data_IF_023954997242
#
_entry.id   IF_023954997242
#
_cell.length_a   1.000
_cell.length_b   1.000
_cell.length_c   1.000
_cell.angle_alpha   90.00
_cell.angle_beta   90.00
_cell.angle_gamma   90.00
#
_symmetry.space_group_name_H-M   'P 1'
#
loop_
_entity.id
_entity.type
_entity.pdbx_description
1 polymer ?
#
# COMPACT_ATOMS: atom_id res chain seq x y z
N UNK A 1 3.38 20.66 3.96
CA UNK A 1 3.39 21.32 5.29
C UNK A 1 3.31 20.60 6.42
N UNK A 2 3.51 21.35 7.62
CA UNK A 2 4.12 20.41 8.52
C UNK A 2 3.11 19.41 8.73
N UNK A 3 3.89 18.30 9.72
CA UNK A 3 3.46 17.01 10.11
C UNK A 3 2.56 17.52 11.01
N UNK A 4 0.89 17.43 11.19
CA UNK A 4 0.38 17.38 12.45
C UNK A 4 0.94 16.30 13.24
N UNK A 5 1.26 17.00 14.98
CA UNK A 5 1.17 16.27 15.80
C UNK A 5 0.12 14.95 16.55
N UNK A 6 0.23 14.42 16.04
CA UNK A 6 -0.42 12.80 16.72
C UNK A 6 0.03 12.11 17.23
N UNK A 7 -0.68 11.96 18.45
CA UNK A 7 0.13 10.58 19.30
C UNK A 7 -0.86 9.82 18.64
N UNK A 8 0.43 8.95 17.97
CA UNK A 8 0.32 7.55 17.28
C UNK A 8 0.94 6.44 18.36
N UNK A 9 1.34 6.85 19.73
CA UNK A 9 1.89 5.54 20.20
C UNK A 9 0.65 4.96 20.66
N UNK A 10 -0.24 5.94 21.18
CA UNK A 10 -2.04 5.25 21.94
C UNK A 10 -2.71 4.26 20.66
N UNK A 11 -4.04 4.34 21.04
CA UNK A 11 -5.29 4.18 20.64
C UNK A 11 -4.63 4.16 18.66
N UNK A 12 -6.09 3.86 17.92
CA UNK A 12 -6.11 4.64 16.99
C UNK A 12 -6.49 5.49 16.47
N UNK A 13 -5.74 6.69 15.45
CA UNK A 13 -6.35 8.44 16.10
C UNK A 13 -7.26 8.53 14.10
N UNK A 14 -8.12 8.96 14.32
CA UNK A 14 -8.63 10.18 13.29
C UNK A 14 -8.23 10.85 12.89
N UNK A 15 -7.94 11.32 11.59
CA UNK A 15 -7.40 12.73 11.26
C UNK A 15 -8.37 13.09 9.99
N UNK A 16 -8.85 14.38 9.74
CA UNK A 16 -9.51 15.19 8.63
C UNK A 16 -9.00 14.29 7.08
N UNK A 17 -7.80 14.75 7.31
CA UNK A 17 -6.98 14.88 5.94
C UNK A 17 -6.78 12.93 5.63
N UNK A 18 -6.98 11.87 6.59
CA UNK A 18 -7.02 10.25 6.15
C UNK A 18 -8.12 9.36 6.62
N UNK A 19 -8.59 8.93 5.54
CA UNK A 19 -9.71 8.08 5.64
C UNK A 19 -9.60 6.75 6.48
N UNK A 20 -8.42 6.58 6.71
CA UNK A 20 -8.01 5.05 7.71
C UNK A 20 -7.26 6.07 8.84
N UNK A 21 -7.70 5.25 10.14
CA UNK A 21 -7.08 5.83 10.93
C UNK A 21 -5.87 5.02 11.78
N UNK A 22 -5.06 5.94 12.24
CA UNK A 22 -3.66 5.80 12.44
C UNK A 22 -2.91 5.38 13.39
N UNK A 23 -2.15 4.69 13.69
CA UNK A 23 -0.90 4.89 14.69
C UNK A 23 0.11 4.07 14.56
N UNK A 24 0.99 4.11 15.18
CA UNK A 24 2.25 3.35 15.17
C UNK A 24 2.69 2.04 14.99
N UNK A 25 1.12 1.44 15.77
CA UNK A 25 0.90 -0.25 15.50
C UNK A 25 1.03 -0.38 14.14
N UNK A 26 -0.03 0.24 13.38
CA UNK A 26 -0.20 0.07 12.00
C UNK A 26 0.77 0.24 11.05
N UNK A 27 1.75 1.41 11.62
CA UNK A 27 3.28 1.30 10.44
C UNK A 27 3.88 0.11 11.08
N UNK A 28 3.85 -0.26 12.46
CA UNK A 28 5.12 -1.79 12.65
C UNK A 28 4.59 -2.50 11.94
N UNK A 29 2.99 -2.82 11.72
CA UNK A 29 2.42 -3.76 10.95
C UNK A 29 2.80 -3.85 9.27
N UNK A 30 2.58 -2.22 8.82
CA UNK A 30 3.03 -2.23 7.17
C UNK A 30 4.70 -2.42 7.26
N UNK A 31 5.19 -2.35 7.72
CA UNK A 31 7.07 -2.10 7.78
C UNK A 31 7.26 -3.73 7.96
N UNK A 32 6.52 -4.29 8.73
CA UNK A 32 6.48 -5.83 8.89
C UNK A 32 6.10 -7.04 7.70
N UNK A 33 5.29 -6.23 6.53
CA UNK A 33 4.86 -7.27 5.37
C UNK A 33 5.28 -6.53 4.21
N UNK A 34 5.62 -5.47 3.76
CA UNK A 34 6.23 -4.67 3.01
C UNK A 34 7.69 -5.68 3.14
N UNK A 35 7.97 -6.18 1.75
CA UNK A 35 9.40 -6.73 1.48
C UNK A 35 10.43 -5.82 1.60
N UNK A 36 11.65 -6.19 2.45
CA UNK A 36 12.11 -5.10 2.91
C UNK A 36 13.53 -5.23 2.15
N UNK A 37 13.51 -5.55 0.99
CA UNK A 37 15.06 -6.12 0.20
C UNK A 37 14.05 -6.14 -1.00
N UNK A 38 14.98 -5.66 -2.20
CA UNK A 38 15.30 -5.63 -3.64
C UNK A 38 15.71 -6.87 -4.21
N UNK A 39 15.94 -7.45 -5.08
CA UNK A 39 16.23 -8.59 -6.10
C UNK A 39 18.00 -7.31 -6.64
N UNK A 40 17.70 -6.46 -6.86
CA UNK A 40 18.49 -5.11 -7.26
C UNK A 40 19.19 -4.23 -6.23
N UNK A 41 19.37 -4.44 -5.00
CA UNK A 41 19.71 -3.88 -3.77
C UNK A 41 19.41 -2.15 -4.00
N UNK A 42 17.75 -2.19 -4.65
CA UNK A 42 17.37 -0.56 -4.35
C UNK A 42 16.28 -0.62 -3.29
N UNK A 43 16.38 0.36 -2.80
CA UNK A 43 15.09 0.52 -1.67
C UNK A 43 13.71 0.41 -2.39
N UNK A 44 13.27 -0.75 -1.91
CA UNK A 44 11.70 -0.96 -2.56
C UNK A 44 10.61 0.23 -1.79
N UNK A 45 9.84 0.06 -2.81
CA UNK A 45 9.15 1.61 -2.83
C UNK A 45 7.63 0.83 -2.86
N UNK A 46 6.78 1.39 -1.73
CA UNK A 46 5.01 1.38 -1.92
C UNK A 46 4.71 2.22 -2.60
N UNK A 47 3.63 1.83 -3.94
CA UNK A 47 2.32 3.18 -4.46
C UNK A 47 1.45 2.91 -3.55
N UNK A 48 0.94 4.29 -2.79
CA UNK A 48 -0.20 4.08 -2.13
C UNK A 48 -1.51 4.34 -3.31
N UNK A 49 -2.27 3.87 -3.61
CA UNK A 49 -3.06 4.22 -5.19
C UNK A 49 -4.23 5.06 -3.89
N UNK A 50 -4.63 6.29 -4.37
CA UNK A 50 -6.09 6.79 -3.81
C UNK A 50 -4.95 7.66 -2.91
N UNK A 51 -3.76 7.67 -2.64
CA UNK A 51 -3.08 8.57 -1.36
C UNK A 51 -4.07 9.58 -1.33
N UNK A 52 -5.00 10.50 -1.16
CA UNK A 52 -5.43 11.54 -0.87
C UNK A 52 -4.59 12.79 -0.20
N UNK A 53 -4.63 13.25 0.44
CA UNK A 53 -3.75 14.52 1.36
C UNK A 53 -2.14 14.20 0.88
N UNK A 54 -1.97 12.52 1.08
CA UNK A 54 -0.56 12.20 1.43
C UNK A 54 -0.05 11.90 3.18
N UNK A 55 -1.34 12.31 4.09
CA UNK A 55 -0.73 12.04 5.35
C UNK A 55 -0.39 11.08 5.84
N UNK A 56 -0.94 10.16 5.63
CA UNK A 56 -0.83 8.38 5.83
C UNK A 56 0.60 8.29 5.68
N UNK A 57 1.05 8.38 3.80
CA UNK A 57 2.53 8.03 3.38
C UNK A 57 3.36 8.58 4.15
N UNK A 58 3.14 10.29 4.37
CA UNK A 58 3.98 11.34 5.23
C UNK A 58 4.62 10.75 6.69
N UNK A 59 3.57 10.62 7.24
CA UNK A 59 3.81 9.97 8.24
C UNK A 59 4.54 8.24 8.63
N UNK A 60 4.11 7.62 7.71
CA UNK A 60 4.99 6.38 7.79
C UNK A 60 6.41 6.50 7.23
N UNK A 61 6.68 7.52 6.44
CA UNK A 61 8.05 7.67 6.00
C UNK A 61 8.95 8.17 7.34
N UNK A 62 8.10 9.32 8.21
CA UNK A 62 8.31 9.77 9.29
C UNK A 62 8.57 9.03 10.41
N UNK A 63 7.70 7.89 10.69
CA UNK A 63 7.95 6.81 11.30
C UNK A 63 9.12 6.06 10.88
N UNK A 64 9.30 5.29 10.06
CA UNK A 64 10.33 4.61 9.38
C UNK A 64 11.68 5.79 9.73
N UNK A 65 11.71 6.85 9.13
CA UNK A 65 12.86 7.59 9.66
C UNK A 65 13.44 7.71 10.79
N UNK A 66 12.64 7.94 11.94
CA UNK A 66 12.70 7.71 13.35
C UNK A 66 12.90 6.53 13.78
N UNK A 67 12.68 5.46 13.18
CA UNK A 67 13.28 4.25 13.75
C UNK A 67 14.69 4.31 12.78
N UNK A 68 15.21 4.67 11.84
CA UNK A 68 16.42 4.31 11.50
C UNK A 68 17.46 4.93 12.38
N UNK A 69 16.76 6.10 13.01
CA UNK A 69 18.30 6.79 13.66
C UNK A 69 18.32 6.33 15.32
N UNK A 70 17.69 5.45 15.71
CA UNK A 70 17.94 4.61 17.11
C UNK A 70 18.56 3.57 16.51
N UNK A 71 19.75 3.63 15.94
CA UNK A 71 20.91 2.91 15.50
C UNK A 71 20.44 1.17 15.45
N UNK A 72 19.63 0.95 15.21
CA UNK A 72 19.42 -1.13 15.07
C UNK A 72 20.19 -1.09 13.72
N UNK A 73 20.63 -1.94 13.63
CA UNK A 73 21.34 -1.95 12.14
C UNK A 73 20.99 -3.18 10.96
N UNK A 74 19.57 -3.39 11.81
CA UNK A 74 18.22 -3.96 10.76
C UNK A 74 17.09 -3.55 10.55
N UNK A 75 17.32 -2.42 10.29
CA UNK A 75 16.00 -1.53 10.72
C UNK A 75 15.54 -1.78 8.71
N UNK A 76 14.48 -1.60 8.52
CA UNK A 76 13.88 -1.79 6.86
C UNK A 76 14.24 -0.43 6.61
N UNK A 77 14.27 -0.62 5.10
CA UNK A 77 14.79 0.83 3.93
C UNK A 77 13.47 0.71 2.91
N UNK A 78 12.36 1.69 3.12
CA UNK A 78 10.84 0.89 2.19
C UNK A 78 10.47 2.66 2.36
N UNK A 79 10.44 2.83 0.95
CA UNK A 79 10.32 4.00 0.46
C UNK A 79 8.63 4.22 0.00
N UNK A 80 7.91 5.28 0.06
CA UNK A 80 6.34 5.17 -0.31
C UNK A 80 5.69 6.77 -0.98
N UNK A 81 5.02 6.33 -1.89
CA UNK A 81 5.11 7.08 -3.17
C UNK A 81 3.40 7.22 -3.17
N UNK A 82 2.63 8.09 -3.54
CA UNK A 82 1.33 8.35 -3.42
C UNK A 82 1.02 8.42 -4.85
N UNK A 83 -0.07 8.08 -5.17
CA UNK A 83 -0.87 7.96 -6.64
C UNK A 83 -2.09 8.49 -6.47
N UNK A 84 -2.99 9.42 -7.14
CA UNK A 84 -4.46 10.34 -7.17
C UNK A 84 -4.59 10.97 -8.24
N UNK A 85 -6.16 11.22 -8.52
CA UNK A 85 -6.45 11.68 -9.83
C UNK A 85 -6.62 12.69 -9.89
N UNK A 86 -5.71 13.34 -10.95
CA UNK A 86 -5.59 14.96 -11.07
C UNK A 86 -7.19 15.46 -11.41
N UNK A 87 -7.04 16.79 -10.11
CA UNK A 87 -8.60 17.57 -10.36
C UNK A 87 -8.47 18.61 -11.90
N UNK A 88 -8.80 18.12 -12.21
CA UNK A 88 -9.32 18.87 -13.65
C UNK A 88 -9.82 20.63 -12.89
N UNK A 89 -8.94 21.34 -13.33
CA UNK A 89 -9.32 22.95 -12.62
C UNK A 89 -8.98 23.44 -10.89
N UNK A 90 -7.86 22.10 -10.91
CA UNK A 90 -6.82 23.02 -9.31
C UNK A 90 -5.75 22.64 -9.82
N UNK A 91 -5.12 23.99 -9.43
CA UNK A 91 -3.78 24.43 -10.19
C UNK A 91 -2.21 23.43 -9.17
N UNK A 92 -2.88 23.25 -7.75
CA UNK A 92 -2.38 22.34 -6.60
C UNK A 92 -2.54 21.11 -7.00
N UNK A 93 -1.94 20.11 -6.37
CA UNK A 93 -2.31 18.32 -6.50
C UNK A 93 -2.87 18.71 -5.03
N UNK A 94 -3.97 17.53 -4.66
CA UNK A 94 -4.78 17.01 -3.54
C UNK A 94 -3.68 17.51 -2.45
N UNK A 95 -2.57 16.20 -3.15
CA UNK A 95 -1.71 15.76 -1.87
C UNK A 95 -0.55 16.94 -1.41
N UNK A 96 -0.92 17.34 -0.05
CA UNK A 96 -0.33 18.33 0.46
C UNK A 96 0.97 18.12 1.90
N UNK A 97 1.04 16.69 1.50
CA UNK A 97 2.09 16.22 2.57
C UNK A 97 3.48 15.58 2.07
N UNK A 98 3.40 15.04 1.03
CA UNK A 98 4.46 14.32 0.07
C UNK A 98 5.12 15.53 -0.51
N UNK A 99 6.18 15.38 -0.90
CA UNK A 99 7.06 16.53 -1.76
C UNK A 99 6.68 15.92 -3.38
N UNK A 100 7.15 16.72 -3.99
CA UNK A 100 6.29 16.68 -5.66
C UNK A 100 6.90 15.53 -6.44
N UNK A 101 7.94 15.26 -6.03
CA UNK A 101 8.81 14.03 -6.82
C UNK A 101 8.21 12.87 -6.18
N UNK A 102 7.34 12.72 -4.93
CA UNK A 102 6.64 11.75 -4.66
C UNK A 102 5.32 11.70 -4.84
N UNK A 103 4.64 12.31 -5.90
CA UNK A 103 3.26 12.88 -5.80
C UNK A 103 3.34 11.89 -7.55
N UNK A 104 2.33 10.98 -7.87
CA UNK A 104 2.00 10.52 -9.62
C UNK A 104 0.69 10.71 -9.36
N UNK A 105 0.25 11.18 -10.95
CA UNK A 105 -1.14 11.57 -10.65
C UNK A 105 -1.50 10.67 -11.78
N UNK A 106 -3.08 10.16 -11.89
CA UNK A 106 -3.41 9.27 -13.14
C UNK A 106 -5.00 10.27 -13.71
N UNK A 107 -5.19 10.73 -15.07
CA UNK A 107 -6.83 10.96 -15.52
C UNK A 107 -7.57 10.62 -14.60
N UNK A 108 -7.90 9.16 -14.95
CA UNK A 108 -8.95 8.34 -14.50
C UNK A 108 -9.23 7.57 -12.66
N UNK A 109 -10.64 7.65 -12.01
CA UNK A 109 -10.21 7.02 -11.56
C UNK A 109 -9.81 4.89 -11.19
N UNK A 110 -9.84 5.00 -12.16
CA UNK A 110 -9.10 3.71 -12.17
C UNK A 110 -7.92 3.08 -13.71
N UNK A 111 -7.32 4.19 -13.14
CA UNK A 111 -6.43 4.48 -14.52
C UNK A 111 -5.21 3.69 -13.28
N UNK A 112 -4.13 3.37 -13.96
CA UNK A 112 -3.20 2.57 -13.82
C UNK A 112 -2.06 3.50 -14.22
N UNK A 113 -1.33 4.05 -13.06
CA UNK A 113 -0.24 4.96 -12.98
C UNK A 113 1.16 4.05 -13.82
N UNK A 114 2.24 4.73 -15.07
CA UNK A 114 3.23 3.90 -15.24
C UNK A 114 4.47 3.97 -14.15
N UNK A 115 4.53 4.43 -13.36
CA UNK A 115 5.80 4.63 -12.26
C UNK A 115 5.33 2.83 -11.65
N UNK A 116 4.10 2.35 -11.45
CA UNK A 116 4.29 0.91 -11.40
C UNK A 116 5.16 -0.12 -12.05
N UNK A 117 5.87 0.44 -13.63
CA UNK A 117 6.18 -0.41 -14.04
C UNK A 117 8.20 -0.94 -13.74
N UNK A 118 8.12 0.36 -12.67
CA UNK A 118 9.63 0.51 -12.06
C UNK A 118 10.20 -0.93 -11.42
N UNK A 119 11.27 -1.16 -11.78
CA UNK A 119 11.81 -2.45 -10.72
C UNK A 119 11.68 -2.30 -9.36
N UNK A 120 11.94 -1.08 -8.95
CA UNK A 120 11.85 -0.95 -7.12
C UNK A 120 10.66 -0.94 -6.92
N UNK A 121 9.33 -0.72 -7.88
CA UNK A 121 8.05 -1.16 -7.17
C UNK A 121 7.46 -2.28 -6.29
N UNK A 122 7.97 -2.60 -5.06
CA UNK A 122 7.57 -4.13 -4.56
C UNK A 122 6.19 -4.31 -4.45
N UNK A 123 5.48 -3.08 -3.88
CA UNK A 123 3.97 -3.45 -3.55
C UNK A 123 3.40 -2.13 -3.38
N UNK A 124 1.96 -2.71 -3.56
CA UNK A 124 0.92 -1.59 -3.91
C UNK A 124 -0.06 -1.94 -1.96
N UNK A 125 -0.31 -0.32 -2.17
CA UNK A 125 -1.43 -0.15 -1.09
C UNK A 125 -2.66 0.52 -1.43
N UNK A 126 -3.80 -0.06 -1.16
CA UNK A 126 -5.03 0.74 -1.27
C UNK A 126 -5.34 0.58 -0.04
N UNK A 127 -5.88 1.98 0.32
CA UNK A 127 -6.88 2.81 1.30
C UNK A 127 -7.64 3.03 0.94
N UNK A 128 -8.86 2.75 1.47
CA UNK A 128 -10.47 3.28 1.66
C UNK A 128 -10.74 3.31 -0.07
N UNK A 129 -10.39 2.04 -1.29
CA UNK A 129 -10.46 1.86 -2.41
C UNK A 129 -12.40 2.33 -2.79
N UNK A 130 -12.76 2.76 -3.35
CA UNK A 130 -13.61 3.17 -3.37
C UNK A 130 -14.79 2.20 -4.27
N UNK A 131 -13.71 1.55 -5.30
CA UNK A 131 -14.66 0.46 -6.03
C UNK A 131 -13.40 -0.86 -6.67
N UNK A 132 -14.15 -1.67 -6.45
CA UNK A 132 -13.00 -3.08 -6.98
C UNK A 132 -12.28 -3.27 -8.02
N UNK A 133 -12.83 -2.77 -9.04
CA UNK A 133 -12.81 -2.33 -10.59
C UNK A 133 -11.54 -1.74 -11.08
N UNK A 134 -10.62 -0.52 -9.61
CA UNK A 134 -9.15 -0.25 -9.25
C UNK A 134 -8.68 -1.40 -9.17
N UNK A 135 -8.52 -2.09 -8.17
CA UNK A 135 -7.52 -3.35 -7.42
C UNK A 135 -7.42 -4.08 -9.27
N UNK A 136 -8.62 -4.49 -9.67
CA UNK A 136 -8.66 -5.57 -10.89
C UNK A 136 -7.78 -4.99 -12.18
N UNK A 137 -8.14 -3.70 -11.93
CA UNK A 137 -6.83 -2.96 -13.15
C UNK A 137 -5.23 -3.11 -12.99
N UNK A 138 -4.93 -2.89 -11.62
CA UNK A 138 -3.90 -3.14 -11.23
C UNK A 138 -3.36 -4.30 -11.26
N UNK A 139 -3.80 -5.30 -10.93
CA UNK A 139 -3.49 -6.72 -10.70
C UNK A 139 -3.38 -7.54 -12.18
N UNK A 140 -4.39 -6.93 -13.31
CA UNK A 140 -4.62 -7.13 -14.67
C UNK A 140 -2.63 -6.86 -15.63
N UNK A 141 -2.64 -5.47 -15.06
CA UNK A 141 -1.27 -4.47 -15.53
C UNK A 141 0.15 -5.85 -14.89
N UNK A 142 -0.25 -5.85 -13.77
CA UNK A 142 1.02 -7.19 -12.93
C UNK A 142 0.88 -7.87 -13.55
N UNK A 143 0.46 -8.93 -13.76
CA UNK A 143 0.15 -9.80 -14.51
C UNK A 143 0.79 -10.07 -16.02
N UNK A 144 0.14 -9.14 -16.87
CA UNK A 144 0.14 -8.83 -18.06
C UNK A 144 1.49 -8.60 -18.45
N UNK A 145 2.11 -7.78 -17.79
CA UNK A 145 3.26 -7.35 -18.07
C UNK A 145 4.82 -7.96 -17.40
N UNK A 146 3.94 -9.14 -16.13
CA UNK A 146 5.24 -9.75 -15.32
C UNK A 146 5.53 -8.89 -14.44
N UNK A 147 4.82 -7.61 -13.81
CA UNK A 147 5.85 -6.97 -12.70
C UNK A 147 6.10 -6.97 -11.72
N UNK A 148 7.02 -6.14 -10.72
CA UNK A 148 8.05 -7.06 -9.95
C UNK A 148 7.12 -7.14 -8.48
N UNK A 149 5.83 -6.42 -8.16
CA UNK A 149 4.88 -6.47 -7.56
C UNK A 149 4.91 -7.61 -6.50
N UNK A 150 5.10 -7.78 -5.24
CA UNK A 150 5.43 -9.43 -4.31
C UNK A 150 4.18 -9.05 -3.84
N UNK A 151 3.81 -7.77 -2.93
CA UNK A 151 2.79 -7.81 -1.59
C UNK A 151 1.79 -6.54 -2.47
N UNK A 152 0.62 -6.58 -2.40
CA UNK A 152 -0.71 -5.71 -2.23
C UNK A 152 -1.51 -5.84 -0.79
N UNK A 153 -1.08 -4.14 -0.12
CA UNK A 153 -2.19 -3.82 0.72
C UNK A 153 -3.63 -3.48 1.09
N UNK A 154 -4.60 -3.84 1.24
CA UNK A 154 -5.60 -3.59 1.58
C UNK A 154 -6.26 -2.94 2.36
N UNK A 155 -6.76 -1.67 2.78
CA UNK A 155 -7.02 -0.88 4.03
C UNK A 155 -8.19 -0.40 3.85
N UNK A 156 -9.39 -0.51 4.90
CA UNK A 156 -10.54 -0.24 4.45
C UNK A 156 -11.76 -0.77 5.49
N UNK A 157 -12.96 -0.65 5.62
CA UNK A 157 -13.52 -1.47 6.52
C UNK A 157 -14.35 -2.72 6.31
N UNK A 158 -14.28 -3.19 7.33
CA UNK A 158 -14.55 -4.71 7.28
C UNK A 158 -15.42 -5.16 6.69
N UNK A 159 -17.01 -4.43 6.24
CA UNK A 159 -17.85 -4.59 5.81
C UNK A 159 -17.61 -4.67 4.17
N UNK A 160 -16.74 -3.73 3.59
CA UNK A 160 -16.28 -3.61 2.10
C UNK A 160 -15.47 -5.34 1.60
N UNK A 161 -14.93 -5.80 2.72
CA UNK A 161 -13.86 -6.52 2.27
C UNK A 161 -14.29 -7.68 1.05
N UNK A 162 -15.50 -8.25 1.26
CA UNK A 162 -16.39 -9.64 0.67
C UNK A 162 -16.41 -8.85 -0.79
N UNK A 163 -16.91 -7.84 -1.09
CA UNK A 163 -16.51 -6.60 -2.62
C UNK A 163 -15.36 -6.72 -2.61
N UNK A 164 -14.34 -6.90 -2.26
CA UNK A 164 -12.75 -6.51 -2.62
C UNK A 164 -11.99 -8.34 -2.57
N UNK A 165 -12.07 -8.72 -1.92
CA UNK A 165 -11.54 -10.08 -1.90
C UNK A 165 -11.42 -10.61 -3.13
N UNK A 166 -12.66 -10.89 -4.34
CA UNK A 166 -12.56 -11.64 -5.35
C UNK A 166 -11.61 -10.88 -5.94
N UNK A 167 -11.33 -9.91 -5.70
CA UNK A 167 -10.33 -9.04 -7.10
C UNK A 167 -9.11 -9.83 -7.24
N UNK A 168 -8.58 -10.18 -6.14
CA UNK A 168 -7.65 -10.98 -5.85
C UNK A 168 -7.55 -12.49 -6.32
N UNK A 169 -7.90 -12.59 -6.70
CA UNK A 169 -8.42 -14.32 -7.32
C UNK A 169 -8.28 -14.66 -8.75
N UNK A 170 -8.76 -12.88 -9.41
CA UNK A 170 -8.44 -13.14 -10.49
C UNK A 170 -7.05 -12.94 -11.15
N UNK A 171 -6.30 -13.62 -11.27
CA UNK A 171 -4.99 -13.51 -12.07
C UNK A 171 -4.62 -14.56 -12.87
N UNK A 172 -3.64 -14.08 -13.80
CA UNK A 172 -3.39 -14.74 -15.19
C UNK A 172 -2.51 -16.22 -14.73
N UNK A 173 -2.73 -17.39 -15.89
CA UNK A 173 -1.79 -18.20 -15.59
C UNK A 173 -0.01 -18.26 -15.01
N UNK A 174 0.05 -16.84 -15.41
CA UNK A 174 1.21 -16.47 -15.34
C UNK A 174 1.59 -15.59 -13.92
N UNK A 175 0.85 -15.41 -13.02
CA UNK A 175 0.50 -14.90 -11.71
C UNK A 175 -0.30 -14.66 -10.94
N UNK A 176 -0.69 -15.08 -9.55
CA UNK A 176 -1.66 -15.52 -8.84
C UNK A 176 -1.37 -14.35 -8.02
N UNK A 177 -2.11 -13.38 -7.32
CA UNK A 177 -2.23 -13.36 -5.94
C UNK A 177 -3.45 -14.13 -4.84
N UNK A 178 -3.07 -14.48 -3.54
CA UNK A 178 -3.82 -14.71 -2.54
C UNK A 178 -3.72 -14.04 -1.62
N UNK A 179 -4.93 -14.38 -0.97
CA UNK A 179 -4.83 -13.45 0.24
C UNK A 179 -3.80 -14.28 1.81
N UNK A 180 -2.97 -13.56 2.03
CA UNK A 180 -2.28 -14.05 3.01
C UNK A 180 -2.45 -14.58 4.81
N UNK A 181 -2.99 -13.13 4.64
CA UNK A 181 -3.85 -12.89 6.25
C UNK A 181 -4.77 -11.76 6.31
N UNK A 182 -5.39 -11.67 6.94
CA UNK A 182 -6.69 -10.09 7.31
C UNK A 182 -6.63 -10.18 8.58
N UNK A 183 -6.33 -8.85 9.32
CA UNK A 183 -6.06 -8.65 10.76
C UNK A 183 -6.84 -7.71 10.82
N UNK A 184 -7.78 -7.29 11.63
CA UNK A 184 -8.88 -6.55 12.25
C UNK A 184 -8.87 -5.72 13.46
N UNK A 185 -8.76 -4.40 13.28
CA UNK A 185 -9.11 -3.30 14.11
C UNK A 185 -7.93 -3.24 15.11
N UNK A 186 -7.71 -3.83 16.61
CA UNK A 186 -7.15 -3.30 17.24
C UNK A 186 -5.74 -4.35 16.94
N UNK A 187 -6.03 -5.05 16.55
CA UNK A 187 -4.85 -6.38 16.07
C UNK A 187 -3.82 -5.98 14.97
N UNK A 188 -4.20 -5.11 14.13
CA UNK A 188 -3.25 -4.32 13.33
C UNK A 188 -3.15 -2.65 13.65
N UNK A 189 -3.89 -1.82 14.57
CA UNK A 189 -3.81 -0.87 15.29
C UNK A 189 -4.58 0.10 14.35
N UNK A 190 -5.57 -0.07 14.15
CA UNK A 190 -7.03 0.60 13.35
C UNK A 190 -7.82 0.76 14.50
N UNK A 191 -9.08 1.20 13.93
CA UNK A 191 -10.67 1.23 14.67
C UNK A 191 -11.16 -0.09 14.65
N UNK A 192 -11.89 -0.49 15.39
CA UNK A 192 -12.63 -1.54 15.43
C UNK A 192 -13.70 -2.08 14.24
N UNK A 193 -13.78 -1.17 13.24
CA UNK A 193 -14.76 -1.73 11.96
C UNK A 193 -13.70 -1.58 10.55
N UNK A 194 -12.28 -1.07 11.21
CA UNK A 194 -11.62 -1.46 9.94
C UNK A 194 -10.72 -2.65 10.27
N UNK A 195 -9.94 -2.47 8.32
CA UNK A 195 -9.40 -4.02 8.13
C UNK A 195 -8.16 -3.64 7.60
N UNK A 196 -7.14 -4.67 7.69
CA UNK A 196 -5.89 -4.69 6.91
C UNK A 196 -5.69 -6.16 6.34
N UNK A 197 -5.68 -6.39 4.69
CA UNK A 197 -5.74 -7.52 4.39
C UNK A 197 -4.06 -7.30 3.52
N UNK A 198 -3.58 -8.14 4.09
CA UNK A 198 -2.35 -8.94 2.91
C UNK A 198 -2.50 -9.82 1.88
N UNK A 199 -2.08 -9.17 0.65
CA UNK A 199 -1.95 -10.37 -0.49
C UNK A 199 -0.43 -10.39 -1.01
N UNK A 200 0.23 -11.65 -1.31
CA UNK A 200 1.08 -11.70 -1.59
C UNK A 200 0.67 -12.82 -3.15
N UNK A 201 1.73 -12.04 -3.94
CA UNK A 201 2.19 -12.75 -5.18
C UNK A 201 2.18 -14.61 -5.31
N UNK A 202 1.94 -14.96 -5.91
CA UNK A 202 2.47 -16.63 -5.98
C UNK A 202 3.05 -16.86 -6.68
N UNK A 203 4.28 -17.63 -7.21
CA UNK A 203 4.87 -18.11 -8.09
C UNK A 203 4.38 -19.58 -8.79
N UNK A 204 3.90 -19.88 -9.92
CA UNK A 204 3.87 -20.99 -10.15
C UNK A 204 4.32 -22.23 -10.41
N UNK A 205 5.80 -21.79 -10.05
CA UNK A 205 7.19 -22.78 -9.72
C UNK A 205 7.04 -23.39 -8.62
N UNK A 206 6.20 -22.75 -7.24
CA UNK A 206 5.72 -23.80 -6.00
C UNK A 206 5.13 -24.60 -6.17
N UNK A 207 4.15 -24.85 -7.19
CA UNK A 207 2.59 -25.41 -7.35
C UNK A 207 2.65 -26.98 -7.99
N UNK A 208 4.58 -26.94 -8.97
CA UNK A 208 5.07 -28.45 -9.59
C UNK A 208 5.68 -29.31 -8.12
N UNK A 209 5.51 -29.50 -6.99
CA UNK A 209 5.97 -30.40 -6.57
C UNK A 209 4.58 -31.52 -7.17
N UNK A 210 5.31 -32.47 -8.16
CA UNK A 210 4.48 -34.03 -8.18
C UNK A 210 4.81 -34.56 -7.20
N UNK A 211 3.51 -35.05 -6.46
CA UNK A 211 3.68 -36.37 -5.31
C UNK A 211 3.95 -37.47 -6.49
N UNK A 212 4.94 -38.30 -6.56
CA UNK A 212 5.40 -39.50 -7.10
C UNK A 212 5.41 -40.37 -5.90
#
# INVERSE_FOLDING_TARGET
MDLPELDLQGAAIRSPDCCLSLSSKLFCNLINTIPNTTLSGETPTVLSIGSGSGLLEALFLAYVNSQRQRGSSDHAVVNMEGVEVQQVGMKDHVNSYLPEQAIHTVRGSWDVVSRLRDSDVTALMFVYPRQPALISQYINVIAEQGLKVEVILWLGPMADWEVFEPCFNTGHESCQFVVAETKHGSEVGLEEYESMAVVRKTDYSTLKKPVY
#
